data_IF_622151479182
#
_entry.id   IF_622151479182
#
_cell.length_a   1.000
_cell.length_b   1.000
_cell.length_c   1.000
_cell.angle_alpha   90.00
_cell.angle_beta   90.00
_cell.angle_gamma   90.00
#
_symmetry.space_group_name_H-M   'P 1'
#
loop_
_entity.id
_entity.type
_entity.pdbx_description
1 polymer ?
#
# COMPACT_ATOMS: atom_id res chain seq x y z
N UNK A 1 -6.20 -2.59 -59.16
CA UNK A 1 -7.04 -2.57 -58.34
C UNK A 1 -8.32 -3.41 -58.30
N UNK A 2 -9.38 -3.34 -57.56
CA UNK A 2 -10.01 -4.45 -57.36
C UNK A 2 -9.76 -5.84 -57.22
N UNK A 3 -9.41 -6.33 -56.22
CA UNK A 3 -9.72 -8.20 -55.97
C UNK A 3 -9.60 -8.80 -55.12
N UNK A 4 -9.03 -7.84 -53.99
CA UNK A 4 -9.34 -8.27 -52.66
C UNK A 4 -9.82 -7.76 -51.50
N UNK A 5 -11.13 -6.98 -51.94
CA UNK A 5 -12.13 -6.91 -50.73
C UNK A 5 -13.17 -7.78 -50.79
N UNK A 6 -13.02 -8.94 -51.19
CA UNK A 6 -14.24 -9.86 -50.91
C UNK A 6 -14.31 -11.05 -50.02
N UNK A 7 -12.67 -11.72 -49.83
CA UNK A 7 -12.49 -13.01 -49.22
C UNK A 7 -12.89 -12.04 -47.77
N UNK A 8 -12.54 -10.36 -47.31
CA UNK A 8 -12.74 -10.38 -45.43
C UNK A 8 -13.84 -10.25 -45.13
N UNK A 9 -14.84 -9.57 -46.60
CA UNK A 9 -16.01 -9.37 -45.57
C UNK A 9 -16.79 -10.77 -45.27
N UNK A 10 -16.08 -11.95 -46.37
CA UNK A 10 -17.13 -13.29 -46.11
C UNK A 10 -16.62 -13.90 -44.76
N UNK A 11 -15.53 -13.63 -44.34
CA UNK A 11 -14.79 -14.08 -42.81
C UNK A 11 -15.76 -13.43 -41.48
N UNK A 12 -16.34 -12.40 -41.93
CA UNK A 12 -16.61 -11.39 -40.76
C UNK A 12 -17.98 -11.71 -40.30
N UNK A 13 -18.87 -12.30 -41.47
CA UNK A 13 -20.38 -12.79 -41.36
C UNK A 13 -20.60 -14.00 -40.88
N UNK A 14 -19.64 -14.79 -40.59
CA UNK A 14 -19.85 -16.29 -40.22
C UNK A 14 -19.37 -16.10 -38.65
N UNK A 15 -18.16 -15.19 -38.25
CA UNK A 15 -17.69 -14.89 -37.14
C UNK A 15 -19.24 -14.24 -35.78
N UNK A 16 -19.68 -13.65 -36.94
CA UNK A 16 -20.53 -12.91 -35.95
C UNK A 16 -21.78 -13.84 -35.52
N UNK A 17 -22.20 -14.99 -36.75
CA UNK A 17 -23.44 -16.10 -36.63
C UNK A 17 -23.07 -17.10 -35.29
N UNK A 18 -21.42 -17.23 -34.53
CA UNK A 18 -21.53 -18.36 -33.87
C UNK A 18 -21.16 -17.49 -32.31
N UNK A 19 -21.00 -15.96 -32.38
CA UNK A 19 -21.22 -15.25 -31.02
C UNK A 19 -22.89 -15.46 -30.75
N UNK A 20 -23.62 -14.83 -31.97
CA UNK A 20 -25.40 -14.71 -31.61
C UNK A 20 -25.45 -15.96 -31.38
N UNK A 21 -25.73 -17.17 -31.57
CA UNK A 21 -25.65 -18.36 -31.21
C UNK A 21 -25.10 -19.04 -29.87
N UNK A 22 -24.04 -18.61 -29.40
CA UNK A 22 -23.43 -18.59 -27.85
C UNK A 22 -24.05 -18.06 -26.74
N UNK A 23 -24.21 -17.21 -27.28
CA UNK A 23 -25.63 -16.05 -25.94
C UNK A 23 -27.01 -16.24 -26.16
N UNK A 24 -27.62 -17.04 -26.69
CA UNK A 24 -28.73 -17.69 -26.25
C UNK A 24 -28.60 -18.62 -25.69
N UNK A 25 -27.91 -19.86 -26.13
CA UNK A 25 -27.29 -20.96 -25.10
C UNK A 25 -27.15 -20.71 -23.71
N UNK A 26 -26.67 -19.46 -23.07
CA UNK A 26 -26.20 -19.24 -22.04
C UNK A 26 -27.85 -18.61 -21.04
N UNK A 27 -28.52 -17.95 -21.74
CA UNK A 27 -29.65 -17.12 -21.36
C UNK A 27 -30.57 -18.16 -20.94
N UNK A 28 -30.83 -19.27 -21.22
CA UNK A 28 -31.41 -20.48 -20.92
C UNK A 28 -31.01 -21.27 -19.46
N UNK A 29 -29.89 -20.89 -18.96
CA UNK A 29 -29.10 -21.46 -17.68
C UNK A 29 -29.36 -20.47 -16.93
N UNK A 30 -29.81 -19.67 -16.42
CA UNK A 30 -29.66 -18.02 -15.65
C UNK A 30 -30.03 -18.30 -14.63
N UNK A 31 -30.40 -18.84 -13.16
CA UNK A 31 -30.45 -18.87 -12.12
C UNK A 31 -31.54 -17.66 -11.78
N UNK A 32 -32.84 -17.39 -11.80
CA UNK A 32 -33.61 -16.46 -11.20
C UNK A 32 -33.56 -16.69 -9.79
N UNK A 33 -33.03 -15.00 -9.22
CA UNK A 33 -33.63 -14.94 -7.95
C UNK A 33 -34.46 -14.59 -7.21
N UNK A 34 -35.21 -15.54 -6.25
CA UNK A 34 -36.42 -15.39 -5.87
C UNK A 34 -35.90 -14.48 -4.39
N UNK A 35 -37.40 -13.61 -4.77
CA UNK A 35 -37.34 -12.23 -3.68
C UNK A 35 -38.13 -12.78 -1.91
N UNK A 36 -37.67 -12.46 -1.33
CA UNK A 36 -38.25 -12.78 0.06
C UNK A 36 -38.09 -11.05 0.78
N UNK A 37 -39.28 -10.68 1.79
CA UNK A 37 -39.49 -9.40 2.20
C UNK A 37 -38.74 -8.94 3.30
N UNK A 38 -39.13 -7.50 3.68
CA UNK A 38 -38.12 -7.19 5.03
C UNK A 38 -39.26 -7.15 6.52
N UNK A 39 -38.66 -6.97 7.45
CA UNK A 39 -39.35 -7.24 8.66
C UNK A 39 -39.54 -6.24 9.21
N UNK A 40 -40.82 -6.22 9.95
CA UNK A 40 -41.77 -5.41 10.93
C UNK A 40 -41.46 -6.07 12.56
N UNK A 41 -42.14 -5.45 13.47
CA UNK A 41 -41.55 -5.61 14.60
C UNK A 41 -42.45 -6.59 15.89
N UNK A 42 -42.02 -6.83 16.88
CA UNK A 42 -42.32 -7.13 18.01
C UNK A 42 -42.55 -9.00 18.57
N UNK A 43 -42.45 -9.06 19.31
CA UNK A 43 -42.65 -10.61 20.39
C UNK A 43 -43.36 -11.04 21.19
N UNK A 44 -43.25 -12.05 21.90
CA UNK A 44 -42.37 -12.19 23.10
C UNK A 44 -42.08 -13.93 23.17
N UNK A 45 -41.45 -14.62 24.03
CA UNK A 45 -41.51 -15.96 23.92
C UNK A 45 -42.09 -16.60 24.93
N UNK A 46 -41.92 -18.16 25.40
CA UNK A 46 -40.64 -18.44 25.63
C UNK A 46 -40.71 -19.55 24.81
N UNK A 47 -39.71 -20.83 26.15
CA UNK A 47 -38.88 -21.02 27.24
C UNK A 47 -38.15 -22.73 26.83
N UNK A 48 -37.15 -22.94 27.94
CA UNK A 48 -36.14 -23.94 27.38
C UNK A 48 -36.35 -24.95 28.88
N UNK A 49 -36.69 -26.06 28.26
CA UNK A 49 -36.71 -27.73 29.31
C UNK A 49 -35.68 -28.19 28.42
N UNK A 50 -35.25 -29.41 28.66
CA UNK A 50 -34.48 -29.87 29.92
C UNK A 50 -32.86 -30.76 29.48
N UNK A 51 -31.91 -31.12 30.21
CA UNK A 51 -31.75 -32.52 30.69
C UNK A 51 -30.35 -32.39 31.53
N UNK A 52 -30.06 -33.19 32.38
CA UNK A 52 -28.40 -33.28 33.07
C UNK A 52 -27.94 -35.24 33.05
N UNK A 53 -27.35 -35.37 34.23
CA UNK A 53 -25.57 -35.66 33.88
C UNK A 53 -25.82 -37.24 34.43
N UNK A 54 -24.62 -36.89 34.19
CA UNK A 54 -23.99 -38.92 34.49
C UNK A 54 -22.09 -38.42 34.69
N UNK A 55 -21.62 -39.08 35.37
CA UNK A 55 -20.02 -39.09 36.45
C UNK A 55 -19.64 -40.55 36.40
N UNK A 56 -18.47 -40.83 36.70
CA UNK A 56 -17.87 -41.82 37.16
C UNK A 56 -17.19 -43.01 36.32
N UNK A 57 -15.59 -43.37 36.09
CA UNK A 57 -14.45 -43.90 36.93
C UNK A 57 -13.52 -43.35 36.74
N UNK A 58 -12.14 -43.96 37.66
CA UNK A 58 -10.63 -43.72 37.57
C UNK A 58 -10.06 -44.88 36.95
N UNK A 59 -9.01 -44.98 35.96
CA UNK A 59 -7.35 -45.99 35.78
C UNK A 59 -6.33 -45.29 35.77
N UNK A 60 -5.37 -45.49 36.30
CA UNK A 60 -4.29 -44.80 36.05
C UNK A 60 -2.99 -45.87 35.81
N UNK A 61 -1.69 -44.74 35.66
CA UNK A 61 -0.72 -45.64 34.93
C UNK A 61 0.42 -44.67 34.33
N UNK A 62 1.81 -44.83 35.37
CA UNK A 62 3.19 -44.33 35.09
C UNK A 62 4.18 -43.75 34.05
N UNK A 63 4.52 -42.62 33.90
CA UNK A 63 5.60 -42.06 33.90
C UNK A 63 6.12 -42.27 32.26
N UNK A 64 6.36 -40.87 31.53
CA UNK A 64 7.93 -41.08 30.72
C UNK A 64 8.00 -39.39 30.13
N UNK A 65 8.75 -39.04 31.22
CA UNK A 65 9.78 -37.30 29.81
C UNK A 65 9.27 -36.53 29.29
N UNK A 66 9.47 -35.01 29.69
CA UNK A 66 10.15 -33.85 29.42
C UNK A 66 10.01 -33.55 27.90
N UNK A 67 8.83 -32.69 27.58
CA UNK A 67 8.93 -31.74 26.41
C UNK A 67 8.87 -30.54 27.04
N UNK A 68 9.43 -29.56 26.91
CA UNK A 68 8.71 -28.24 27.52
C UNK A 68 7.60 -27.82 26.73
N UNK A 69 6.30 -27.40 26.60
CA UNK A 69 5.77 -26.24 25.88
C UNK A 69 6.50 -25.51 24.67
N UNK A 70 6.29 -26.40 23.17
CA UNK A 70 6.84 -25.88 22.10
C UNK A 70 5.40 -24.79 21.69
N UNK A 71 6.09 -23.65 21.95
CA UNK A 71 4.99 -22.33 21.49
C UNK A 71 4.21 -22.65 20.44
N UNK A 72 3.02 -21.86 20.93
CA UNK A 72 2.04 -22.30 19.33
C UNK A 72 2.77 -21.06 18.47
N UNK A 73 3.14 -21.46 17.06
CA UNK A 73 3.99 -20.23 16.19
C UNK A 73 2.50 -18.60 16.18
N UNK A 74 3.16 -17.91 16.53
CA UNK A 74 2.59 -16.68 16.54
C UNK A 74 2.08 -16.39 15.04
N UNK A 75 0.77 -16.42 14.93
CA UNK A 75 0.20 -16.37 14.07
C UNK A 75 0.87 -14.35 13.20
N UNK A 76 0.99 -14.61 12.02
CA UNK A 76 1.94 -13.33 11.13
C UNK A 76 1.15 -11.96 12.21
N UNK A 77 1.91 -11.38 12.25
CA UNK A 77 1.26 -9.93 13.32
C UNK A 77 1.10 -9.21 11.98
N UNK A 78 -0.30 -8.41 12.04
CA UNK A 78 -0.79 -7.70 11.22
C UNK A 78 0.31 -6.37 10.87
N UNK A 79 1.23 -5.82 10.16
CA UNK A 79 1.71 -5.16 9.49
C UNK A 79 0.76 -3.70 10.25
N UNK A 80 -0.65 -3.64 9.56
CA UNK A 80 -1.16 -2.56 10.57
C UNK A 80 -0.84 -2.87 11.97
N UNK A 81 -1.18 -3.29 12.82
CA UNK A 81 -0.98 -3.75 14.11
C UNK A 81 1.00 -2.81 14.95
N UNK A 82 1.52 -3.53 13.97
CA UNK A 82 2.74 -2.81 14.54
C UNK A 82 2.65 -1.15 14.25
N UNK A 83 2.22 -0.78 12.94
CA UNK A 83 2.52 0.79 12.54
C UNK A 83 1.23 1.69 13.32
N UNK A 84 0.31 1.03 14.04
CA UNK A 84 -0.48 1.58 15.32
C UNK A 84 0.41 1.27 16.54
N UNK A 85 0.98 0.08 16.86
CA UNK A 85 1.98 -0.26 18.16
C UNK A 85 2.45 1.43 17.86
N UNK A 86 3.61 1.85 17.33
CA UNK A 86 4.32 2.59 17.35
C UNK A 86 3.92 4.16 18.02
N UNK A 87 2.31 4.25 17.87
CA UNK A 87 1.99 5.48 18.47
C UNK A 87 1.46 5.31 20.25
N UNK A 88 2.15 4.43 20.43
CA UNK A 88 1.68 3.85 21.96
C UNK A 88 3.24 4.29 22.61
N UNK A 89 4.11 4.65 22.05
CA UNK A 89 5.56 4.87 22.74
C UNK A 89 5.65 6.39 23.33
N UNK A 90 5.67 6.59 24.79
CA UNK A 90 5.70 7.83 25.27
C UNK A 90 6.72 8.50 25.21
N UNK A 91 6.43 10.07 24.98
CA UNK A 91 7.60 10.61 24.69
C UNK A 91 8.91 10.48 25.35
N UNK A 92 8.67 10.35 26.53
CA UNK A 92 10.01 10.16 27.25
C UNK A 92 11.16 9.06 26.78
N UNK A 93 10.08 8.17 26.48
CA UNK A 93 10.96 7.09 25.91
C UNK A 93 11.33 7.55 24.22
N UNK A 94 10.16 8.00 23.01
CA UNK A 94 10.50 8.55 22.11
C UNK A 94 12.11 9.72 22.01
N UNK A 95 12.03 10.49 23.20
CA UNK A 95 13.34 11.42 23.38
C UNK A 95 14.34 10.47 23.70
N UNK A 96 14.61 9.56 24.21
CA UNK A 96 15.22 8.50 24.83
C UNK A 96 15.99 8.28 23.66
N UNK A 97 15.18 7.53 22.59
CA UNK A 97 15.52 7.18 20.97
C UNK A 97 16.20 7.91 20.60
N UNK A 98 15.70 9.17 20.73
CA UNK A 98 16.56 9.93 19.49
C UNK A 98 18.15 10.38 19.98
N UNK A 99 18.27 10.22 21.12
CA UNK A 99 20.00 10.39 22.01
C UNK A 99 20.35 9.10 22.00
N UNK A 100 20.24 8.41 21.94
CA UNK A 100 20.43 7.07 21.34
C UNK A 100 20.95 6.93 20.43
N UNK A 101 19.87 6.94 19.44
CA UNK A 101 19.69 7.29 18.08
C UNK A 101 21.00 7.84 17.29
N UNK A 102 21.01 9.02 17.76
CA UNK A 102 22.21 9.55 17.72
C UNK A 102 23.69 9.60 18.31
N UNK A 103 23.44 8.79 19.12
CA UNK A 103 25.11 8.32 19.42
C UNK A 103 25.29 7.21 18.38
N UNK A 104 24.44 6.36 17.79
CA UNK A 104 24.75 5.35 16.81
C UNK A 104 25.38 5.86 15.55
N UNK A 105 24.47 7.53 15.39
CA UNK A 105 24.74 7.94 13.63
C UNK A 105 26.82 8.35 14.30
N UNK A 106 27.51 8.89 15.37
CA UNK A 106 28.07 9.48 16.08
C UNK A 106 28.92 8.23 15.65
N UNK A 107 29.40 7.04 16.42
CA UNK A 107 29.73 5.67 16.36
C UNK A 107 29.29 5.16 14.63
N UNK A 108 29.21 5.99 13.84
CA UNK A 108 28.85 5.73 12.19
C UNK A 108 28.07 4.22 11.94
N UNK A 109 26.71 3.94 12.91
CA UNK A 109 25.75 2.55 12.70
C UNK A 109 24.88 3.39 12.73
N UNK A 110 25.14 3.68 11.17
CA UNK A 110 23.37 4.20 10.50
C UNK A 110 22.45 3.63 10.27
N UNK A 111 22.46 2.28 10.53
CA UNK A 111 21.30 1.73 10.43
C UNK A 111 20.44 1.44 11.77
N UNK A 112 21.43 1.06 12.55
CA UNK A 112 20.71 1.23 14.05
C UNK A 112 20.39 2.98 14.18
N UNK A 113 21.06 3.53 14.05
CA UNK A 113 20.68 5.27 14.61
C UNK A 113 19.45 5.64 13.71
N UNK A 114 19.33 4.86 12.27
CA UNK A 114 18.08 5.28 11.84
C UNK A 114 17.22 4.59 11.83
N UNK A 115 16.89 3.41 12.16
CA UNK A 115 16.01 2.18 13.53
C UNK A 115 15.45 3.57 14.36
N UNK A 116 16.43 3.39 15.50
CA UNK A 116 15.68 3.92 16.43
C UNK A 116 15.08 5.49 16.35
N UNK A 117 15.98 6.62 15.69
CA UNK A 117 15.34 8.03 15.21
C UNK A 117 13.91 7.85 13.90
N UNK A 118 13.80 6.68 13.18
CA UNK A 118 12.66 6.54 12.71
C UNK A 118 11.27 6.16 13.77
N UNK A 119 11.78 4.97 14.42
CA UNK A 119 11.06 5.00 15.46
C UNK A 119 10.52 6.10 16.68
N UNK A 120 11.40 6.46 17.12
CA UNK A 120 11.13 8.28 17.91
C UNK A 120 10.29 8.83 16.59
N UNK A 121 10.40 9.41 15.48
CA UNK A 121 9.83 10.53 14.46
C UNK A 121 8.15 9.83 14.58
N UNK A 122 8.32 8.68 14.43
CA UNK A 122 6.87 7.88 13.58
C UNK A 122 5.50 7.42 14.77
N UNK A 123 6.41 7.92 16.39
CA UNK A 123 5.31 7.54 17.17
C UNK A 123 4.34 9.13 17.54
N UNK A 124 4.88 9.83 16.53
CA UNK A 124 4.35 10.89 17.13
C UNK A 124 4.62 12.09 18.37
N UNK A 125 5.21 11.00 19.11
CA UNK A 125 5.13 12.02 20.54
C UNK A 125 6.17 12.68 20.81
N UNK A 126 6.84 13.22 19.84
CA UNK A 126 8.28 13.74 19.87
C UNK A 126 8.02 15.56 19.46
N UNK A 127 7.62 16.49 20.55
CA UNK A 127 7.88 18.07 20.03
C UNK A 127 8.11 18.38 18.87
N UNK A 128 7.63 19.36 18.37
CA UNK A 128 7.88 19.97 16.41
C UNK A 128 9.04 19.64 16.35
N UNK A 129 9.96 21.05 17.47
CA UNK A 129 11.30 21.17 16.51
C UNK A 129 12.04 19.82 16.37
N UNK A 130 11.74 18.96 17.76
CA UNK A 130 12.84 17.75 17.39
C UNK A 130 12.07 16.88 16.14
N UNK A 131 10.90 17.18 16.68
CA UNK A 131 10.88 15.81 14.91
C UNK A 131 11.32 16.38 13.57
N UNK A 132 11.24 18.09 13.48
CA UNK A 132 11.69 18.66 12.36
C UNK A 132 13.28 18.53 12.41
N UNK A 133 13.67 18.16 12.99
CA UNK A 133 15.16 17.92 13.18
C UNK A 133 15.71 16.81 12.95
N UNK A 134 14.85 15.61 13.73
CA UNK A 134 15.05 14.33 13.31
C UNK A 134 14.95 13.81 12.01
N UNK A 135 13.21 14.61 11.46
CA UNK A 135 13.29 13.91 10.01
C UNK A 135 14.13 14.53 9.16
N UNK A 136 14.70 15.52 8.90
CA UNK A 136 15.65 16.36 8.14
C UNK A 136 16.82 15.12 8.36
N UNK A 137 17.11 14.65 9.16
CA UNK A 137 18.66 13.24 9.13
C UNK A 137 18.16 12.44 8.64
N UNK A 138 16.03 11.95 8.70
CA UNK A 138 16.06 10.57 8.65
C UNK A 138 16.05 10.78 6.72
N UNK A 139 15.67 11.67 6.27
CA UNK A 139 15.44 11.97 5.02
C UNK A 139 17.22 12.06 4.27
N UNK A 140 17.88 12.32 5.28
CA UNK A 140 19.66 12.54 4.08
C UNK A 140 20.00 11.03 4.71
N UNK A 141 19.57 10.36 5.42
CA UNK A 141 20.02 8.81 5.82
C UNK A 141 19.18 7.91 4.62
N UNK A 142 18.30 8.43 4.18
CA UNK A 142 17.01 7.76 3.50
C UNK A 142 18.34 7.73 1.74
N UNK A 143 18.27 9.70 1.49
CA UNK A 143 18.84 9.67 0.15
C UNK A 143 20.49 8.87 0.44
N UNK A 144 20.63 8.50 1.29
CA UNK A 144 21.79 7.66 1.17
C UNK A 144 22.37 6.51 1.50
N UNK A 145 21.32 6.17 2.43
CA UNK A 145 21.09 4.38 2.08
C UNK A 145 20.09 3.64 1.72
N UNK A 146 18.89 4.31 0.79
CA UNK A 146 18.11 4.15 0.17
C UNK A 146 18.37 4.28 -1.43
N UNK A 147 18.34 5.59 -1.28
CA UNK A 147 18.07 6.22 -2.83
C UNK A 147 19.56 6.28 -3.84
N UNK A 148 20.91 6.44 -2.67
CA UNK A 148 21.79 6.05 -3.14
C UNK A 148 22.41 4.60 -3.68
N UNK A 149 23.65 4.61 -4.76
CA UNK A 149 23.89 2.72 -5.15
C UNK A 149 24.66 2.51 -3.91
N UNK A 150 24.99 3.36 -2.68
CA UNK A 150 25.53 2.30 -2.08
C UNK A 150 25.19 1.09 -1.44
N UNK A 151 26.05 0.20 -0.61
CA UNK A 151 24.97 -0.53 0.36
C UNK A 151 25.77 -0.45 1.28
N UNK A 152 25.12 -0.83 2.62
CA UNK A 152 25.30 -0.82 4.35
C UNK A 152 25.30 -1.52 4.45
N UNK A 153 26.16 -2.55 5.35
CA UNK A 153 26.19 -3.86 6.00
C UNK A 153 25.18 -3.27 7.14
N UNK A 154 24.52 -4.53 7.29
CA UNK A 154 23.62 -5.28 8.28
C UNK A 154 22.07 -4.51 7.85
N UNK A 155 22.02 -3.55 6.69
CA UNK A 155 20.84 -3.05 6.60
C UNK A 155 19.42 -4.00 6.12
N UNK A 156 18.72 -3.94 6.88
CA UNK A 156 17.88 -5.39 7.02
C UNK A 156 16.81 -4.45 5.31
N UNK A 157 17.08 -3.46 5.01
CA UNK A 157 16.14 -2.75 3.54
C UNK A 157 17.23 -2.83 2.24
N UNK A 158 17.97 -2.95 2.47
CA UNK A 158 19.04 -2.52 0.98
C UNK A 158 20.04 -3.78 0.82
N UNK A 159 20.09 -4.82 -0.30
CA UNK A 159 21.49 -5.35 -0.77
C UNK A 159 21.94 -5.49 -1.83
N UNK A 160 22.97 -5.86 -2.15
CA UNK A 160 23.69 -6.22 -3.60
C UNK A 160 23.08 -7.52 -3.93
N UNK A 161 22.48 -7.47 -5.48
CA UNK A 161 21.95 -8.79 -6.15
C UNK A 161 22.88 -8.76 -7.75
N UNK A 162 23.46 -10.17 -7.51
CA UNK A 162 24.42 -10.40 -8.95
C UNK A 162 23.18 -10.67 -9.55
N UNK A 163 22.18 -10.29 -11.08
CA UNK A 163 21.97 -10.25 -11.76
C UNK A 163 21.81 -11.75 -12.51
N UNK A 164 20.80 -12.65 -12.42
CA UNK A 164 21.80 -14.19 -13.06
C UNK A 164 21.25 -13.75 -15.03
N UNK A 165 21.84 -15.13 -15.48
CA UNK A 165 21.00 -15.46 -17.05
C UNK A 165 20.05 -15.61 -17.39
N UNK A 166 19.42 -14.58 -18.33
CA UNK A 166 18.02 -15.08 -18.55
C UNK A 166 16.77 -14.57 -17.60
N UNK A 167 17.74 -13.69 -16.58
CA UNK A 167 16.64 -13.22 -15.77
C UNK A 167 15.64 -11.71 -16.07
N UNK A 168 14.33 -11.44 -15.24
CA UNK A 168 13.76 -10.52 -15.83
C UNK A 168 13.41 -9.64 -14.88
N UNK A 169 13.17 -8.28 -14.80
CA UNK A 169 13.97 -7.61 -13.21
C UNK A 169 12.26 -7.68 -12.57
N UNK A 170 11.04 -8.35 -12.88
CA UNK A 170 10.01 -8.17 -12.60
C UNK A 170 9.72 -9.61 -11.79
N UNK A 171 10.40 -10.75 -12.21
CA UNK A 171 10.81 -12.11 -11.59
C UNK A 171 11.75 -12.14 -10.82
N UNK A 172 12.81 -11.43 -10.76
CA UNK A 172 13.56 -11.08 -9.70
C UNK A 172 12.88 -10.44 -8.21
N UNK A 173 12.20 -9.50 -8.80
CA UNK A 173 11.41 -8.67 -7.33
C UNK A 173 10.67 -9.76 -6.62
N UNK A 174 9.96 -10.38 -7.39
CA UNK A 174 9.09 -11.90 -7.16
C UNK A 174 9.57 -12.58 -6.90
N UNK A 175 10.76 -13.54 -6.61
CA UNK A 175 11.73 -14.21 -6.71
C UNK A 175 12.42 -13.68 -5.34
N UNK A 176 12.69 -12.77 -4.46
CA UNK A 176 13.19 -12.13 -3.39
C UNK A 176 12.21 -12.02 -2.89
N UNK A 177 10.63 -11.58 -2.99
CA UNK A 177 10.25 -11.11 -2.47
C UNK A 177 10.18 -9.69 -1.96
N UNK A 178 10.37 -8.53 -2.91
CA UNK A 178 10.89 -7.48 -2.83
C UNK A 178 9.54 -6.60 -2.22
N UNK A 179 8.85 -7.04 -3.09
CA UNK A 179 7.00 -5.48 -2.75
C UNK A 179 7.26 -4.15 -2.83
N UNK A 180 8.45 -4.10 -3.99
CA UNK A 180 8.75 -2.61 -4.29
C UNK A 180 8.36 -2.43 -6.32
N UNK A 181 8.19 -1.73 -6.52
CA UNK A 181 7.94 -1.78 -7.82
C UNK A 181 9.45 -1.39 -8.54
N UNK A 182 9.32 -2.39 -9.80
CA UNK A 182 10.40 -2.26 -10.48
C UNK A 182 10.88 -1.11 -10.86
N UNK A 183 10.17 0.18 -11.13
CA UNK A 183 10.35 1.95 -11.36
C UNK A 183 11.81 2.36 -10.59
N UNK A 184 11.68 2.36 -8.91
CA UNK A 184 12.25 2.53 -7.72
C UNK A 184 14.06 1.25 -8.27
N UNK A 185 14.06 0.56 -8.78
CA UNK A 185 14.80 -0.44 -8.59
C UNK A 185 15.71 -0.08 -10.23
N UNK A 186 15.03 0.56 -10.91
CA UNK A 186 15.65 0.92 -11.99
C UNK A 186 16.58 2.15 -12.21
N UNK A 187 15.44 3.20 -11.13
CA UNK A 187 16.31 4.31 -10.75
C UNK A 187 17.05 4.44 -10.07
N UNK A 188 17.37 3.99 -8.58
CA UNK A 188 18.37 3.51 -8.03
C UNK A 188 19.70 3.28 -8.49
N UNK A 189 19.49 2.38 -9.54
CA UNK A 189 20.62 1.65 -10.34
C UNK A 189 21.42 2.79 -11.24
N UNK A 190 20.52 3.85 -12.20
CA UNK A 190 20.56 4.57 -12.72
C UNK A 190 20.52 3.71 -14.11
N UNK A 191 19.49 3.12 -14.22
CA UNK A 191 18.75 2.21 -15.32
C UNK A 191 17.55 2.10 -16.11
N UNK A 192 17.71 3.16 -17.10
CA UNK A 192 16.43 3.41 -18.36
C UNK A 192 15.81 2.23 -18.24
N UNK A 193 15.88 0.77 -18.63
CA UNK A 193 15.25 -0.11 -19.37
C UNK A 193 15.47 -1.42 -18.63
N UNK A 194 14.72 -2.03 -18.15
CA UNK A 194 15.05 -3.47 -17.64
C UNK A 194 15.80 -4.50 -18.30
N UNK A 195 15.39 -4.54 -19.73
CA UNK A 195 16.11 -4.94 -20.70
C UNK A 195 17.30 -4.72 -21.34
N UNK A 196 18.12 -3.85 -20.53
CA UNK A 196 19.64 -3.24 -20.44
C UNK A 196 20.47 -3.95 -19.89
N UNK A 197 19.81 -4.94 -18.25
CA UNK A 197 20.65 -5.09 -17.45
C UNK A 197 21.19 -6.18 -17.61
N UNK A 198 22.80 -6.55 -17.46
CA UNK A 198 23.25 -7.62 -17.85
C UNK A 198 23.61 -8.97 -17.26
N UNK A 199 23.55 -10.21 -17.24
CA UNK A 199 23.85 -11.38 -16.89
C UNK A 199 25.85 -10.48 -16.01
N UNK A 200 25.69 -11.49 -14.80
CA UNK A 200 27.00 -10.64 -13.66
C UNK A 200 26.41 -9.41 -13.53
N UNK A 201 25.93 -8.64 -13.54
CA UNK A 201 25.18 -7.28 -13.30
C UNK A 201 25.31 -7.20 -11.64
N UNK A 202 26.10 -5.97 -11.45
CA UNK A 202 25.36 -6.08 -9.16
C UNK A 202 24.54 -5.06 -9.44
N UNK A 203 23.23 -5.25 -8.99
CA UNK A 203 22.38 -4.44 -8.37
C UNK A 203 21.97 -4.07 -7.14
N UNK A 204 21.85 -2.87 -6.92
CA UNK A 204 21.20 -2.66 -5.84
C UNK A 204 19.73 -2.77 -5.52
N UNK A 205 19.03 -3.41 -4.61
CA UNK A 205 17.83 -4.04 -4.51
C UNK A 205 17.67 -3.65 -3.01
N UNK A 206 16.10 -2.94 -3.03
CA UNK A 206 15.19 -2.50 -1.79
C UNK A 206 14.12 -3.63 -1.54
N UNK A 207 14.57 -4.12 -0.23
CA UNK A 207 13.23 -4.94 0.26
C UNK A 207 12.26 -3.86 0.89
N UNK A 208 10.94 -4.45 0.65
CA UNK A 208 9.96 -3.27 0.83
C UNK A 208 9.09 -4.35 1.84
N UNK A 209 7.96 -3.66 1.63
CA UNK A 209 6.84 -2.84 1.61
C UNK A 209 7.47 -1.15 2.00
N UNK A 210 7.05 -0.45 1.05
CA UNK A 210 7.04 0.82 1.81
C UNK A 210 5.34 0.99 2.19
N UNK A 211 5.38 1.97 3.14
CA UNK A 211 4.17 2.31 3.81
C UNK A 211 3.47 3.85 3.73
N UNK A 212 2.52 4.40 4.28
CA UNK A 212 2.10 6.03 3.94
C UNK A 212 1.57 5.91 5.67
N UNK A 213 2.42 7.41 5.98
CA UNK A 213 0.98 7.87 7.05
C UNK A 213 0.73 9.54 6.18
N UNK A 214 -0.53 9.89 6.23
CA UNK A 214 -1.31 10.95 6.46
C UNK A 214 -1.92 11.74 6.87
N UNK A 215 -0.95 12.63 7.56
CA UNK A 215 -2.12 13.33 8.93
C UNK A 215 -2.87 14.80 7.66
N UNK A 216 -4.06 14.62 8.68
CA UNK A 216 -5.00 15.31 7.65
C UNK A 216 -4.77 17.09 9.06
N UNK A 217 -4.21 16.92 10.04
CA UNK A 217 -3.94 18.39 10.56
C UNK A 217 -2.66 18.90 9.96
N UNK A 218 -1.72 18.52 9.61
CA UNK A 218 -0.52 19.12 8.85
C UNK A 218 -0.74 19.11 7.39
N UNK A 219 -1.29 18.34 7.01
CA UNK A 219 -1.68 18.03 5.28
C UNK A 219 -0.34 17.49 4.65
N UNK A 220 -0.16 16.68 5.45
CA UNK A 220 1.23 15.80 5.19
C UNK A 220 1.25 14.26 4.98
N UNK A 221 1.98 13.83 3.94
CA UNK A 221 2.42 12.33 4.14
C UNK A 221 3.57 11.84 4.60
N UNK A 222 3.93 11.02 5.13
CA UNK A 222 5.30 10.69 5.61
C UNK A 222 4.92 8.93 5.00
N UNK A 223 6.45 8.90 4.32
CA UNK A 223 6.24 7.19 3.80
C UNK A 223 7.70 7.01 4.67
N UNK A 224 7.58 5.50 4.89
CA UNK A 224 8.67 4.73 5.54
C UNK A 224 8.49 3.27 4.79
N UNK A 225 9.69 3.03 5.38
CA UNK A 225 9.35 1.35 4.76
C UNK A 225 9.16 0.51 6.50
N UNK A 226 8.48 -0.73 5.99
CA UNK A 226 8.61 -1.32 7.47
C UNK A 226 7.85 -3.00 6.70
N UNK A 227 8.67 -3.79 7.70
CA UNK A 227 8.31 -5.53 6.96
C UNK A 227 8.52 -6.21 8.61
N UNK A 228 7.70 -7.32 8.44
CA UNK A 228 7.47 -8.16 9.69
C UNK A 228 9.55 -8.41 10.52
N UNK A 229 9.45 -8.06 11.05
CA UNK A 229 10.77 -8.54 12.31
C UNK A 229 11.80 -7.32 11.75
N UNK A 230 11.73 -6.19 10.91
CA UNK A 230 12.52 -4.95 11.12
C UNK A 230 11.89 -4.07 11.69
N UNK A 231 12.35 -3.36 12.05
CA UNK A 231 12.76 -1.94 12.85
C UNK A 231 11.94 -1.00 11.55
N UNK A 232 11.18 -0.04 11.63
CA UNK A 232 10.98 1.01 10.74
C UNK A 232 12.00 1.77 9.71
N UNK A 233 11.91 1.97 9.36
CA UNK A 233 12.66 2.99 8.14
C UNK A 233 12.27 4.13 7.67
N UNK A 234 12.18 5.53 8.53
CA UNK A 234 11.29 6.47 7.79
C UNK A 234 12.25 6.95 6.43
N UNK A 235 11.43 7.75 5.48
CA UNK A 235 11.86 7.85 3.85
C UNK A 235 11.65 9.49 3.38
N UNK A 236 10.36 9.84 3.74
CA UNK A 236 10.59 11.12 3.42
C UNK A 236 8.78 11.77 3.29
N UNK A 237 9.21 13.86 3.85
CA UNK A 237 7.47 14.13 4.22
C UNK A 237 7.49 14.74 3.06
N UNK A 238 6.15 14.04 2.40
CA UNK A 238 5.43 15.25 1.35
C UNK A 238 4.13 16.57 1.94
N UNK A 239 3.96 17.11 1.04
CA UNK A 239 2.78 17.96 0.82
C UNK A 239 1.55 17.10 0.27
N UNK A 240 0.27 17.17 0.65
CA UNK A 240 -1.21 16.89 0.48
C UNK A 240 -2.12 17.89 0.46
N UNK A 241 -2.60 17.59 -0.74
CA UNK A 241 -4.26 18.30 -0.90
C UNK A 241 -5.16 16.97 -0.49
N UNK A 242 -5.94 17.29 0.74
CA UNK A 242 -7.32 16.63 1.03
C UNK A 242 -8.37 16.62 1.09
N UNK A 243 -9.35 16.09 1.24
CA UNK A 243 -10.74 16.35 1.35
C UNK A 243 -11.84 17.32 1.43
N UNK A 244 -11.78 18.28 0.91
CA UNK A 244 -12.78 19.29 1.86
C UNK A 244 -14.04 18.40 2.82
N UNK A 245 -13.98 19.51 3.98
CA UNK A 245 -14.83 18.99 4.85
C UNK A 245 -14.72 17.60 5.91
N UNK A 246 -13.51 17.14 4.95
CA UNK A 246 -12.65 16.16 5.99
C UNK A 246 -12.97 15.01 5.17
N UNK A 247 -13.51 15.15 3.91
CA UNK A 247 -14.25 13.52 3.39
C UNK A 247 -13.01 12.77 2.91
N UNK A 248 -11.93 13.28 3.17
CA UNK A 248 -11.07 11.64 2.85
C UNK A 248 -11.10 11.07 4.73
N UNK A 249 -11.34 9.92 4.47
CA UNK A 249 -11.70 9.18 5.81
C UNK A 249 -10.28 8.77 6.55
N UNK A 250 -10.55 9.29 7.74
CA UNK A 250 -9.55 8.54 8.63
C UNK A 250 -9.70 6.80 9.25
N UNK A 251 -8.79 6.62 8.77
CA UNK A 251 -8.52 4.73 9.28
C UNK A 251 -7.54 4.55 8.31
N UNK A 252 -7.38 3.12 8.47
CA UNK A 252 -6.27 2.02 7.24
C UNK A 252 -6.81 1.89 6.03
N UNK A 253 -6.42 1.77 5.09
CA UNK A 253 -6.43 2.05 3.51
C UNK A 253 -4.72 0.88 3.22
N UNK A 254 -5.63 -0.11 2.22
CA UNK A 254 -4.14 -0.99 1.38
C UNK A 254 -4.48 0.18 -0.11
N UNK A 255 -3.36 -0.41 -0.49
CA UNK A 255 -2.94 0.03 -1.97
C UNK A 255 -3.73 -1.26 -3.13
N UNK A 256 -5.08 -0.88 -3.55
CA UNK A 256 -5.93 -2.05 -4.21
C UNK A 256 -4.96 -2.63 -5.89
N UNK A 257 -5.25 -3.99 -5.33
CA UNK A 257 -4.24 -4.88 -6.85
C UNK A 257 -5.30 -4.33 -8.07
N UNK A 258 -4.45 -4.24 -8.96
CA UNK A 258 -4.68 -3.76 -10.47
C UNK A 258 -4.70 -2.70 -10.94
N UNK A 259 -4.77 -1.56 -9.53
CA UNK A 259 -5.35 0.09 -9.28
C UNK A 259 -4.75 0.82 -10.11
N UNK A 260 -2.84 0.80 -10.02
CA UNK A 260 -2.05 1.61 -10.37
C UNK A 260 -1.70 1.89 -11.97
N UNK A 261 -2.21 3.04 -12.14
CA UNK A 261 -2.08 3.16 -13.57
C UNK A 261 -1.33 4.68 -13.98
N UNK A 262 -0.48 4.52 -15.17
CA UNK A 262 0.23 6.05 -15.15
C UNK A 262 -1.48 6.32 -16.90
N UNK A 263 -1.16 7.45 -17.04
CA UNK A 263 -2.07 8.01 -17.76
C UNK A 263 -3.66 8.05 -18.19
N UNK A 264 -4.02 7.40 -16.00
CA UNK A 264 -5.64 6.93 -16.30
C UNK A 264 -6.38 7.83 -16.90
N UNK A 265 -7.79 7.67 -17.38
CA UNK A 265 -8.96 8.29 -17.44
C UNK A 265 -9.38 8.35 -16.32
N UNK A 266 -9.70 10.20 -16.25
CA UNK A 266 -10.21 10.58 -14.89
C UNK A 266 -12.03 10.06 -14.30
N UNK A 267 -12.59 9.33 -13.54
CA UNK A 267 -13.81 8.97 -12.88
C UNK A 267 -13.81 10.54 -12.05
N UNK A 268 -15.45 11.32 -12.85
CA UNK A 268 -15.54 12.14 -12.07
C UNK A 268 -16.50 10.91 -10.81
N UNK A 269 -16.15 11.48 -9.56
CA UNK A 269 -17.19 11.07 -8.45
C UNK A 269 -18.91 11.44 -8.34
N UNK A 270 -19.57 10.90 -8.09
CA UNK A 270 -20.77 11.15 -7.94
C UNK A 270 -21.34 13.14 -7.12
N UNK A 271 -20.21 13.47 -6.86
CA UNK A 271 -20.05 14.63 -6.06
C UNK A 271 -19.80 15.47 -6.84
N UNK A 272 -19.27 14.93 -8.32
CA UNK A 272 -18.26 16.25 -8.87
C UNK A 272 -19.42 16.77 -9.79
N UNK A 273 -19.25 18.60 -10.24
CA UNK A 273 -19.74 18.80 -10.97
C UNK A 273 -19.47 18.71 -12.42
N UNK A 274 -20.26 18.46 -13.26
CA UNK A 274 -20.11 17.18 -14.33
C UNK A 274 -19.46 15.64 -14.60
N UNK A 275 -20.72 14.77 -14.82
CA UNK A 275 -20.53 13.31 -14.94
C UNK A 275 -19.62 12.83 -15.94
N UNK A 276 -19.18 13.79 -16.68
CA UNK A 276 -18.19 13.51 -17.82
C UNK A 276 -16.62 12.78 -17.32
N UNK A 277 -16.29 11.53 -17.99
CA UNK A 277 -15.09 11.07 -17.87
C UNK A 277 -14.02 11.63 -19.03
N UNK A 278 -12.74 12.39 -18.50
CA UNK A 278 -11.95 13.19 -18.99
C UNK A 278 -10.77 12.54 -19.20
N UNK A 279 -10.43 12.02 -20.26
CA UNK A 279 -8.82 10.97 -20.70
C UNK A 279 -8.16 11.92 -20.45
N UNK A 280 -6.68 11.33 -19.96
CA UNK A 280 -5.33 11.99 -20.10
C UNK A 280 -4.76 12.66 -21.28
N UNK A 281 -4.71 13.89 -21.38
CA UNK A 281 -4.55 14.83 -22.45
C UNK A 281 -5.83 15.48 -22.62
N UNK A 282 -6.96 15.22 -22.46
CA UNK A 282 -7.85 16.06 -22.52
C UNK A 282 -7.70 17.56 -21.77
N UNK A 283 -8.05 18.86 -22.22
CA UNK A 283 -8.47 20.26 -21.59
C UNK A 283 -9.15 19.72 -19.97
N UNK A 284 -8.37 20.28 -18.90
CA UNK A 284 -9.02 20.09 -17.35
C UNK A 284 -8.98 18.56 -17.22
N UNK A 285 -8.23 17.68 -17.68
CA UNK A 285 -7.70 16.96 -16.94
C UNK A 285 -6.90 16.95 -15.89
N UNK A 286 -7.70 16.11 -14.69
CA UNK A 286 -7.06 16.50 -12.58
C UNK A 286 -6.22 15.80 -12.32
N UNK A 287 -5.62 14.39 -12.73
CA UNK A 287 -4.75 13.60 -12.36
C UNK A 287 -3.54 14.06 -12.59
N UNK A 288 -2.96 15.48 -13.14
CA UNK A 288 -1.40 16.09 -13.27
C UNK A 288 -0.88 15.48 -13.98
N UNK A 289 0.10 15.97 -14.39
CA UNK A 289 0.72 15.80 -16.24
C UNK A 289 0.81 14.47 -15.94
N UNK A 290 1.39 13.38 -15.42
CA UNK A 290 1.55 11.80 -15.90
C UNK A 290 0.49 10.70 -15.72
N UNK A 291 -0.39 11.66 -15.10
CA UNK A 291 -1.76 11.16 -14.70
C UNK A 291 -1.66 9.54 -14.05
N UNK A 292 -0.95 9.76 -13.35
CA UNK A 292 -0.97 8.49 -12.20
C UNK A 292 -2.04 8.22 -11.30
N UNK A 293 -2.60 7.55 -10.91
CA UNK A 293 -3.68 7.17 -10.26
C UNK A 293 -3.35 5.60 -9.71
N UNK A 294 -3.02 5.67 -8.04
CA UNK A 294 -3.05 4.48 -7.19
C UNK A 294 -4.22 4.23 -6.42
N UNK A 295 -5.16 2.98 -6.75
CA UNK A 295 -6.40 3.09 -6.19
C UNK A 295 -6.26 2.69 -4.52
N UNK A 296 -6.83 3.09 -3.48
CA UNK A 296 -6.77 2.37 -2.32
C UNK A 296 -8.31 1.77 -1.95
N UNK A 297 -8.57 0.98 -0.77
CA UNK A 297 -9.35 0.08 -0.11
C UNK A 297 -9.40 0.05 1.09
N UNK A 298 -10.56 0.48 1.72
CA UNK A 298 -10.25 0.24 3.12
C UNK A 298 -10.57 -0.79 3.79
N UNK A 299 -9.41 -1.29 4.93
CA UNK A 299 -9.09 -2.40 5.09
C UNK A 299 -9.75 -2.45 7.35
N UNK A 300 -10.42 -1.39 7.33
CA UNK A 300 -10.74 -1.63 8.92
C UNK A 300 -12.28 -1.07 9.14
N UNK A 301 -13.23 -1.08 9.93
CA UNK A 301 -14.29 -1.12 10.46
C UNK A 301 -14.67 0.36 9.61
N UNK A 302 -13.78 1.27 10.02
CA UNK A 302 -14.09 2.70 9.32
C UNK A 302 -14.09 3.03 7.70
N UNK A 303 -12.91 2.16 7.18
CA UNK A 303 -12.73 2.41 5.87
C UNK A 303 -13.58 1.51 4.71
N UNK A 304 -13.57 0.44 4.82
CA UNK A 304 -14.15 -0.74 4.41
C UNK A 304 -15.78 -0.65 3.47
N UNK A 305 -16.15 0.47 4.28
CA UNK A 305 -17.68 1.16 3.48
C UNK A 305 -17.31 1.95 2.38
N UNK A 306 -16.04 2.70 2.20
CA UNK A 306 -15.98 3.98 1.05
C UNK A 306 -15.06 2.59 -0.14
N UNK A 307 -15.61 3.67 -1.39
CA UNK A 307 -15.24 2.62 -2.42
C UNK A 307 -14.60 4.18 -3.59
N UNK A 308 -14.00 3.88 -4.75
CA UNK A 308 -13.70 5.31 -5.36
C UNK A 308 -12.47 6.07 -4.83
N UNK A 309 -12.02 5.92 -4.13
CA UNK A 309 -10.41 6.43 -3.10
C UNK A 309 -9.16 6.08 -3.74
N UNK A 310 -7.99 7.27 -3.97
CA UNK A 310 -6.86 7.01 -4.82
C UNK A 310 -6.45 8.26 -3.95
N UNK A 311 -5.09 8.27 -4.88
CA UNK A 311 -3.43 8.62 -4.53
C UNK A 311 -3.24 9.40 -5.91
N UNK A 312 -3.34 10.06 -6.37
CA UNK A 312 -3.05 11.45 -7.48
C UNK A 312 -2.43 12.15 -7.68
N UNK A 313 -1.67 12.38 -8.69
CA UNK A 313 -1.60 14.63 -9.16
C UNK A 313 -2.63 14.89 -9.12
N UNK A 314 -2.11 16.54 -8.96
CA UNK A 314 -3.41 17.32 -9.41
C UNK A 314 -3.03 18.45 -10.39
N UNK A 315 -3.82 19.07 -11.32
CA UNK A 315 -4.17 19.95 -12.40
C UNK A 315 -3.98 21.33 -11.21
N UNK A 316 -4.21 21.42 -10.28
CA UNK A 316 -4.72 22.39 -9.35
C UNK A 316 -3.54 22.75 -8.07
N UNK A 317 -1.98 22.49 -8.38
CA UNK A 317 -0.79 22.85 -7.51
C UNK A 317 -1.22 23.70 -6.55
N UNK A 318 -2.52 24.55 -6.63
CA UNK A 318 -2.59 25.38 -4.86
C UNK A 318 -3.76 24.81 -3.86
N UNK A 319 -4.83 23.51 -4.40
CA UNK A 319 -4.95 22.63 -3.58
C UNK A 319 -4.23 21.84 -2.96
N UNK A 320 -2.35 21.92 -3.16
CA UNK A 320 -1.54 21.07 -2.08
C UNK A 320 -1.47 21.76 -0.93
N UNK A 321 -1.44 21.14 0.40
CA UNK A 321 -1.68 21.53 2.12
C UNK A 321 -2.93 22.10 2.12
N UNK A 322 -4.31 22.08 1.20
CA UNK A 322 -5.24 22.65 1.76
C UNK A 322 -6.23 21.33 1.84
N UNK A 323 -7.69 21.48 1.56
CA UNK A 323 -8.88 20.56 2.20
C UNK A 323 -9.40 21.13 1.15
N UNK A 324 -8.99 20.85 -0.11
CA UNK A 324 -9.34 21.26 -1.52
C UNK A 324 -9.93 20.16 -2.54
N UNK A 325 -10.46 18.52 -2.01
CA UNK A 325 -10.72 17.82 -3.13
C UNK A 325 -11.79 16.90 -2.68
N UNK A 326 -12.42 16.19 -3.25
CA UNK A 326 -14.01 15.51 -3.08
C UNK A 326 -13.72 14.19 -2.34
N UNK A 327 -12.19 13.97 -1.61
CA UNK A 327 -11.91 13.26 -0.71
C UNK A 327 -10.70 11.70 -1.07
N UNK A 328 -10.31 12.40 -2.27
CA UNK A 328 -8.70 11.99 -2.87
C UNK A 328 -7.42 12.34 -2.48
N UNK A 329 -6.07 11.65 -2.16
CA UNK A 329 -5.28 12.45 -1.61
C UNK A 329 -4.60 12.78 -2.81
N UNK A 330 -4.47 13.97 -3.11
CA UNK A 330 -3.55 14.87 -4.10
C UNK A 330 -1.91 15.10 -3.88
N UNK A 331 -1.15 15.08 -4.50
CA UNK A 331 0.21 15.36 -4.76
C UNK A 331 0.42 15.73 -5.44
N UNK A 332 1.74 16.68 -5.61
CA UNK A 332 2.52 17.74 -6.37
C UNK A 332 2.70 16.87 -7.72
N UNK A 333 2.70 17.21 -9.03
CA UNK A 333 3.48 15.83 -10.39
C UNK A 333 5.01 15.01 -9.44
N UNK A 334 5.93 15.76 -8.95
CA UNK A 334 7.30 15.41 -8.81
C UNK A 334 6.92 14.05 -7.30
N UNK A 335 5.80 14.36 -6.83
CA UNK A 335 5.64 13.84 -4.95
C UNK A 335 4.77 12.57 -5.36
N UNK A 336 3.71 13.03 -6.71
CA UNK A 336 2.93 11.66 -6.97
C UNK A 336 3.75 10.61 -7.69
N UNK A 337 4.66 10.90 -8.84
CA UNK A 337 6.08 10.35 -9.05
C UNK A 337 6.77 9.42 -8.06
N UNK A 338 7.19 9.96 -7.57
CA UNK A 338 7.55 9.43 -6.05
C UNK A 338 6.55 8.19 -5.83
N UNK A 339 6.15 8.66 -5.14
CA UNK A 339 4.91 8.18 -4.36
C UNK A 339 4.35 6.76 -5.69
N UNK A 340 4.16 7.08 -6.57
CA UNK A 340 4.07 6.09 -7.38
C UNK A 340 5.47 4.89 -8.02
N UNK A 341 6.30 5.46 -7.45
CA UNK A 341 7.28 4.52 -7.79
C UNK A 341 8.03 3.75 -6.67
N UNK A 342 7.47 4.18 -5.69
CA UNK A 342 7.03 3.34 -4.09
C UNK A 342 6.49 2.40 -3.69
N UNK A 343 5.20 2.68 -3.76
CA UNK A 343 4.10 2.20 -2.93
C UNK A 343 3.85 0.97 -3.98
N UNK A 344 3.47 -0.27 -2.95
CA UNK A 344 3.33 -1.59 -4.18
C UNK A 344 1.90 -1.94 -3.71
N UNK A 345 1.02 -2.49 -4.63
CA UNK A 345 -0.33 -3.17 -4.53
C UNK A 345 -0.19 -4.35 -3.71
N UNK A 346 -1.42 -4.30 -2.94
CA UNK A 346 -1.83 -5.52 -1.91
C UNK A 346 -0.45 -5.32 -0.61
N UNK A 347 0.72 -4.93 -0.64
CA UNK A 347 1.34 -4.86 0.57
C UNK A 347 1.82 -3.33 1.17
N UNK A 348 1.66 -2.30 0.39
CA UNK A 348 1.71 -0.82 0.56
C UNK A 348 0.31 -0.79 1.75
N UNK A 349 0.02 -0.39 3.06
CA UNK A 349 -0.97 0.39 3.18
C UNK A 349 -0.47 2.00 3.23
N UNK A 350 -1.99 2.72 4.00
CA UNK A 350 -1.61 3.96 4.12
C UNK A 350 -2.57 4.73 4.67
N UNK A 351 -2.20 5.26 6.30
CA UNK A 351 -2.85 5.38 7.75
C UNK A 351 -3.27 6.72 7.78
N UNK A 352 -4.98 6.93 7.11
CA UNK A 352 -4.89 8.27 7.33
C UNK A 352 -5.56 8.99 8.49
N UNK A 353 -5.11 9.90 9.22
CA UNK A 353 -4.96 9.95 10.45
C UNK A 353 -5.50 11.38 11.25
N UNK A 354 -6.43 11.66 11.49
CA UNK A 354 -7.14 13.05 12.12
C UNK A 354 -6.66 14.47 11.72
#
# INVERSE_FOLDING_TARGET
MRHNSRRFRRNWIIAACVIIIGAMLAWQFWPVGSTSPAPDANGPGPGPDANGPGQVVQGGGADANAAGPRGIPQSPVDPNDEIAGLQSIPAVAAVKMVTDGEKFLAEKKLAEGRALLSKALLSGSLGEATANSVRGKLEALADEMIFSRQIFDGDPYTLQYAFEPGEVLVKVERKLALHVPTQILLKINGIARAETIRAGQMLKVIRGPFHAIVDKGDFTMDIFLHREGCEPAYVKRLRVGLGTNGSTPVGMWRLRLGSKRDRAPWFPPPSAEGQRSIRWGEPGYPLGKMGYWIGIEGIDENTKRYEGYGIHGTNDPASIGQAASLGCIRLADSDIELVFSLLYEKWSTVSVRP
#
